data_IF_201899995542
#
_entry.id   IF_201899995542
#
_cell.length_a   1.000
_cell.length_b   1.000
_cell.length_c   1.000
_cell.angle_alpha   90.00
_cell.angle_beta   90.00
_cell.angle_gamma   90.00
#
_symmetry.space_group_name_H-M   'P 1'
#
loop_
_entity.id
_entity.type
_entity.pdbx_description
1 polymer ?
#
# COMPACT_ATOMS: atom_id res chain seq x y z
N UNK A 1 20.72 -0.12 5.21
CA UNK A 1 19.66 -1.02 6.51
C UNK A 1 18.20 -1.07 6.05
N UNK A 2 17.47 -2.04 6.14
CA UNK A 2 16.13 -2.68 5.87
C UNK A 2 15.63 -2.64 6.97
N UNK A 3 14.21 -1.70 6.81
CA UNK A 3 13.42 -2.22 8.36
C UNK A 3 11.80 -2.06 7.69
N UNK A 4 11.38 -3.43 8.16
CA UNK A 4 10.44 -4.00 7.69
C UNK A 4 9.01 -3.85 8.74
N UNK A 5 7.79 -3.35 8.91
CA UNK A 5 6.72 -3.39 9.79
C UNK A 5 5.47 -4.08 9.14
N UNK A 6 4.78 -3.96 10.15
CA UNK A 6 3.57 -4.03 10.20
C UNK A 6 2.91 -2.76 10.36
N UNK A 7 1.95 -2.37 9.14
CA UNK A 7 0.98 -1.69 9.12
C UNK A 7 -0.30 -2.07 8.64
N UNK A 8 -0.94 -0.79 8.37
CA UNK A 8 -2.74 -1.17 8.22
C UNK A 8 -3.09 -0.27 6.03
N UNK A 9 -3.93 -0.56 5.73
CA UNK A 9 -4.14 0.14 4.25
C UNK A 9 -5.58 -0.10 4.08
N UNK A 10 -5.68 0.83 3.26
CA UNK A 10 -7.39 0.73 2.51
C UNK A 10 -6.97 0.60 1.15
N UNK A 11 -8.14 -0.94 0.88
CA UNK A 11 -8.36 -1.19 -1.05
C UNK A 11 -10.15 -0.41 -0.79
N UNK A 12 -9.98 0.15 -1.91
CA UNK A 12 -11.09 1.25 -2.30
C UNK A 12 -11.12 0.29 -3.51
N UNK A 13 -12.75 -0.02 -3.63
CA UNK A 13 -12.96 -0.21 -5.52
C UNK A 13 -14.20 1.10 -5.74
N UNK A 14 -14.52 0.83 -6.53
CA UNK A 14 -15.80 2.27 -7.45
C UNK A 14 -15.68 1.86 -8.56
N UNK A 15 -16.52 2.42 -9.14
CA UNK A 15 -17.18 2.32 -10.45
C UNK A 15 -16.26 3.55 -10.92
N UNK A 16 -15.55 3.12 -12.23
CA UNK A 16 -14.68 3.94 -12.65
C UNK A 16 -15.32 4.88 -13.77
N UNK A 17 -15.06 6.03 -13.66
CA UNK A 17 -15.91 7.13 -15.13
C UNK A 17 -14.21 8.23 -15.16
N UNK A 18 -14.10 9.13 -16.02
CA UNK A 18 -13.71 10.19 -16.12
C UNK A 18 -13.36 10.81 -15.01
N UNK A 19 -12.70 11.13 -13.88
CA UNK A 19 -12.87 12.22 -13.15
C UNK A 19 -13.20 11.17 -11.80
N UNK A 20 -13.20 9.85 -11.91
CA UNK A 20 -13.66 8.83 -10.41
C UNK A 20 -12.48 9.57 -9.42
N UNK A 21 -11.06 9.20 -9.78
CA UNK A 21 -9.83 9.61 -8.65
C UNK A 21 -10.05 11.19 -8.51
N UNK A 22 -10.85 12.32 -9.14
CA UNK A 22 -10.87 13.61 -8.40
C UNK A 22 -11.84 13.48 -7.28
N UNK A 23 -13.10 13.00 -7.53
CA UNK A 23 -13.90 12.52 -6.89
C UNK A 23 -13.95 12.27 -5.42
N UNK A 24 -13.25 11.17 -5.14
CA UNK A 24 -12.08 10.48 -4.19
C UNK A 24 -10.86 11.56 -3.60
N UNK A 25 -10.52 12.20 -4.45
CA UNK A 25 -9.39 12.45 -3.49
C UNK A 25 -10.04 14.09 -3.02
N UNK A 26 -11.55 14.73 -3.75
CA UNK A 26 -12.22 15.75 -3.23
C UNK A 26 -12.56 15.26 -1.61
N UNK A 27 -13.56 13.89 -1.47
CA UNK A 27 -13.39 13.34 -0.29
C UNK A 27 -12.56 13.44 0.80
N UNK A 28 -11.97 12.70 0.15
CA UNK A 28 -10.32 12.33 1.67
C UNK A 28 -10.06 13.82 1.83
N UNK A 29 -9.85 14.98 1.22
CA UNK A 29 -9.50 16.37 1.68
C UNK A 29 -10.34 16.82 2.18
N UNK A 30 -11.49 17.01 2.15
CA UNK A 30 -12.68 17.62 2.63
C UNK A 30 -12.87 16.87 4.11
N UNK A 31 -12.44 15.85 3.92
CA UNK A 31 -12.54 15.08 5.71
C UNK A 31 -10.74 15.34 6.54
N UNK A 32 -10.06 15.82 5.56
CA UNK A 32 -8.82 15.80 6.51
C UNK A 32 -7.92 14.82 6.91
N UNK A 33 -8.50 13.81 5.47
CA UNK A 33 -7.37 12.69 6.14
C UNK A 33 -5.95 12.54 5.38
N UNK A 34 -4.79 12.38 5.87
CA UNK A 34 -3.95 12.35 5.31
C UNK A 34 -2.96 11.49 4.94
N UNK A 35 -2.79 11.37 3.38
CA UNK A 35 -2.36 9.69 2.33
C UNK A 35 -0.34 9.94 2.54
N UNK A 36 -0.87 9.08 3.08
CA UNK A 36 1.11 8.96 3.12
C UNK A 36 1.36 8.01 2.09
N UNK A 37 0.60 6.96 1.18
CA UNK A 37 0.82 6.26 0.06
C UNK A 37 -0.33 6.24 -0.72
N UNK A 38 -0.31 6.40 -1.80
CA UNK A 38 -1.48 5.83 -2.66
C UNK A 38 -0.95 4.96 -3.85
N UNK A 39 -1.67 3.84 -4.74
CA UNK A 39 -1.71 4.05 -6.06
C UNK A 39 -2.99 3.87 -6.33
N UNK A 40 -3.25 3.60 -7.41
CA UNK A 40 -4.84 3.84 -7.90
C UNK A 40 -4.82 3.15 -9.73
N UNK A 41 -5.06 2.14 -10.04
CA UNK A 41 -5.13 1.62 -11.34
C UNK A 41 -6.64 1.21 -11.58
N UNK A 42 -6.79 0.79 -13.00
CA UNK A 42 -8.72 0.66 -13.46
C UNK A 42 -8.34 -0.45 -13.71
N UNK A 43 -9.46 -1.59 -13.16
CA UNK A 43 -9.42 -3.22 -13.69
C UNK A 43 -10.95 -3.00 -14.14
N UNK A 44 -11.15 -3.63 -15.08
CA UNK A 44 -12.26 -4.11 -15.78
C UNK A 44 -13.16 -2.32 -15.60
N UNK A 45 -14.41 -2.34 -15.34
CA UNK A 45 -15.24 -1.29 -15.23
C UNK A 45 -15.32 -0.73 -13.68
N UNK A 46 -13.58 -1.10 -12.82
CA UNK A 46 -13.60 -0.48 -11.79
C UNK A 46 -12.28 0.30 -11.72
N UNK A 47 -12.47 1.41 -10.91
CA UNK A 47 -11.34 2.64 -10.11
C UNK A 47 -10.95 1.30 -8.96
N UNK A 48 -10.19 0.76 -8.75
CA UNK A 48 -9.08 0.30 -7.75
C UNK A 48 -8.34 1.09 -7.11
N UNK A 49 -7.94 1.50 -5.88
CA UNK A 49 -7.08 2.73 -4.89
C UNK A 49 -6.75 1.90 -3.94
N UNK A 50 -5.55 1.57 -3.45
CA UNK A 50 -5.19 1.43 -2.31
C UNK A 50 -4.09 2.30 -1.81
N UNK A 51 -4.47 2.82 -0.26
CA UNK A 51 -3.76 3.39 0.33
C UNK A 51 -3.33 3.48 1.88
N UNK A 52 -2.38 3.74 2.04
CA UNK A 52 -1.86 4.13 3.70
C UNK A 52 -1.84 5.61 3.78
N UNK A 53 -2.49 5.65 5.38
CA UNK A 53 -3.14 6.98 5.75
C UNK A 53 -2.75 6.84 7.26
N UNK A 54 -3.14 7.97 7.89
CA UNK A 54 -2.21 8.14 9.27
C UNK A 54 -3.32 7.40 10.52
N UNK A 55 -4.83 7.69 9.67
CA UNK A 55 -5.98 7.01 10.73
C UNK A 55 -6.96 5.79 9.69
N UNK A 56 -6.24 4.93 10.03
CA UNK A 56 -7.34 4.02 9.43
C UNK A 56 -8.59 3.61 9.16
N UNK A 57 -9.39 3.17 10.72
CA UNK A 57 -10.47 3.32 11.41
C UNK A 57 -11.15 4.06 10.37
N UNK A 58 -10.64 5.31 11.01
CA UNK A 58 -11.76 6.60 10.33
C UNK A 58 -11.29 7.24 9.24
N UNK A 59 -10.58 6.70 8.11
CA UNK A 59 -10.07 6.82 6.77
C UNK A 59 -11.66 5.81 6.12
N UNK A 60 -11.82 4.86 7.11
CA UNK A 60 -12.46 3.44 6.25
C UNK A 60 -13.93 4.35 6.25
N UNK A 61 -14.16 4.84 7.96
CA UNK A 61 -15.67 5.70 8.54
C UNK A 61 -16.08 6.29 7.07
N UNK A 62 -14.60 7.31 7.05
CA UNK A 62 -15.56 8.58 6.20
C UNK A 62 -15.62 7.95 4.84
N UNK A 63 -14.78 6.91 4.00
CA UNK A 63 -15.08 6.76 2.52
C UNK A 63 -16.30 5.79 2.12
N UNK A 64 -17.24 4.73 3.69
CA UNK A 64 -18.08 4.40 3.53
C UNK A 64 -19.48 4.95 3.49
N UNK A 65 -19.36 6.06 4.55
CA UNK A 65 -20.41 7.01 4.54
C UNK A 65 -20.15 8.35 3.66
N UNK A 66 -19.62 7.88 2.60
CA UNK A 66 -19.51 8.29 0.99
C UNK A 66 -19.97 7.77 -0.20
N UNK A 67 -20.32 6.80 0.40
CA UNK A 67 -20.47 5.32 -0.40
C UNK A 67 -19.63 4.78 -1.22
N UNK A 68 -18.31 4.28 -0.87
CA UNK A 68 -17.11 3.68 -1.51
C UNK A 68 -17.04 2.29 -0.72
N UNK A 69 -16.62 1.45 -1.46
CA UNK A 69 -16.72 0.30 -0.86
C UNK A 69 -14.83 0.00 -0.39
N UNK A 70 -14.86 0.36 0.77
CA UNK A 70 -13.16 0.55 1.57
C UNK A 70 -13.07 -0.78 2.52
N UNK A 71 -12.53 -1.07 2.47
CA UNK A 71 -11.93 -2.41 3.23
C UNK A 71 -10.60 -2.09 3.96
N UNK A 72 -10.47 -2.59 5.21
CA UNK A 72 -8.71 -2.73 6.00
C UNK A 72 -8.21 -3.82 5.23
N UNK A 73 -6.62 -3.78 4.68
CA UNK A 73 -5.84 -4.72 4.55
C UNK A 73 -4.70 -4.65 5.45
N UNK A 74 -4.03 -5.75 5.56
CA UNK A 74 -2.80 -5.99 6.07
C UNK A 74 -1.27 -5.75 5.25
N UNK A 75 -0.85 -4.85 5.53
CA UNK A 75 0.57 -4.87 5.09
C UNK A 75 1.93 -4.70 5.74
N UNK A 76 2.42 -5.08 4.50
CA UNK A 76 4.23 -4.80 5.22
C UNK A 76 4.50 -3.19 4.63
N UNK A 77 5.29 -2.77 5.62
CA UNK A 77 5.89 -1.47 5.35
C UNK A 77 7.05 -1.44 5.53
N UNK A 78 7.88 -1.12 4.54
CA UNK A 78 9.48 -1.17 4.23
C UNK A 78 9.80 0.04 4.25
N UNK A 79 11.42 0.32 4.92
CA UNK A 79 11.97 1.58 4.51
C UNK A 79 13.56 1.11 3.91
N UNK A 80 14.29 1.62 3.35
CA UNK A 80 15.74 1.26 3.30
C UNK A 80 15.88 2.04 2.46
N UNK A 81 17.33 2.25 2.99
CA UNK A 81 18.24 2.70 2.08
C UNK A 81 18.54 2.40 0.82
N UNK A 82 18.43 3.13 -0.68
CA UNK A 82 18.48 2.42 -1.87
C UNK A 82 19.92 1.97 -2.33
N UNK A 83 19.84 0.54 -2.87
CA UNK A 83 20.64 0.01 -2.82
C UNK A 83 20.60 -0.86 -4.61
N UNK A 84 21.52 -0.56 -5.61
CA UNK A 84 21.24 -1.39 -6.76
C UNK A 84 20.95 -3.24 -6.62
N UNK A 85 20.15 -3.60 -6.67
CA UNK A 85 19.42 -5.02 -6.46
C UNK A 85 18.63 -5.17 -5.31
N UNK A 86 18.11 -4.39 -4.94
CA UNK A 86 17.60 -4.23 -3.17
C UNK A 86 15.92 -5.10 -3.79
N UNK A 87 15.45 -4.96 -4.52
CA UNK A 87 14.38 -5.46 -5.02
C UNK A 87 14.77 -6.92 -5.13
N UNK A 88 15.59 -7.48 -6.09
CA UNK A 88 15.97 -8.67 -6.17
C UNK A 88 16.19 -9.49 -5.14
N UNK A 89 16.94 -8.71 -4.12
CA UNK A 89 17.35 -9.51 -3.15
C UNK A 89 15.85 -9.90 -2.22
N UNK A 90 15.06 -8.93 -1.87
CA UNK A 90 13.78 -8.91 -0.78
C UNK A 90 12.96 -10.35 -1.96
N UNK A 91 12.51 -9.89 -3.29
CA UNK A 91 12.04 -10.98 -3.71
C UNK A 91 12.62 -12.15 -3.79
N UNK A 92 14.13 -12.34 -3.86
CA UNK A 92 14.70 -13.50 -3.69
C UNK A 92 14.59 -14.33 -2.38
N UNK A 93 14.58 -13.38 -1.59
CA UNK A 93 14.44 -14.05 0.04
C UNK A 93 12.64 -14.32 0.14
N UNK A 94 12.12 -13.59 0.07
CA UNK A 94 10.62 -14.09 0.28
C UNK A 94 10.27 -15.56 -0.69
N UNK A 95 10.85 -15.59 -2.16
CA UNK A 95 10.30 -16.85 -2.43
C UNK A 95 11.33 -17.94 -2.14
N UNK A 96 12.33 -17.70 -1.79
CA UNK A 96 13.05 -18.66 -1.17
C UNK A 96 12.65 -19.01 0.25
N UNK A 97 11.91 -18.52 0.45
CA UNK A 97 11.07 -19.60 2.03
C UNK A 97 9.02 -19.39 1.41
N UNK A 98 9.07 -19.84 0.25
CA UNK A 98 7.99 -19.66 -0.65
C UNK A 98 6.87 -19.24 -0.64
N UNK A 99 7.10 -17.41 0.01
CA UNK A 99 6.16 -16.74 0.33
C UNK A 99 5.86 -15.78 -0.86
N UNK A 100 4.31 -16.06 -1.16
CA UNK A 100 3.95 -15.13 -2.91
C UNK A 100 3.71 -13.69 -2.19
N UNK A 101 4.26 -12.79 -3.01
CA UNK A 101 4.12 -11.15 -3.22
C UNK A 101 2.87 -11.01 -3.76
N UNK A 102 1.69 -10.69 -3.36
CA UNK A 102 0.33 -10.56 -4.13
C UNK A 102 0.23 -8.97 -4.19
N UNK A 103 0.89 -8.27 -3.90
CA UNK A 103 1.00 -6.97 -4.40
C UNK A 103 2.73 -5.55 -3.78
N UNK A 104 2.62 -4.88 -4.37
CA UNK A 104 3.92 -4.36 -4.33
C UNK A 104 3.72 -3.07 -4.89
N UNK A 105 3.94 -1.87 -3.91
CA UNK A 105 4.73 -0.65 -4.33
C UNK A 105 5.89 -0.12 -4.02
N UNK A 106 6.79 0.43 -4.56
CA UNK A 106 7.88 0.65 -4.26
C UNK A 106 8.50 2.42 -4.90
N UNK A 107 8.86 2.82 -4.15
CA UNK A 107 9.30 4.48 -4.64
C UNK A 107 10.93 4.41 -3.99
N UNK A 108 11.83 5.21 -4.75
CA UNK A 108 12.86 6.09 -4.36
C UNK A 108 12.84 7.38 -4.34
N UNK A 109 12.68 8.24 -3.22
CA UNK A 109 13.05 9.45 -3.18
C UNK A 109 14.35 9.90 -3.80
N UNK A 110 15.25 9.58 -3.20
CA UNK A 110 16.74 9.77 -3.72
C UNK A 110 17.21 8.71 -3.56
N UNK A 111 18.75 8.86 -3.83
CA UNK A 111 19.42 7.65 -4.01
C UNK A 111 20.03 6.99 -2.95
N UNK A 112 19.58 7.54 -1.62
CA UNK A 112 19.75 6.86 -0.40
C UNK A 112 18.79 6.43 0.19
N UNK A 113 17.24 7.00 0.18
CA UNK A 113 16.18 6.23 0.52
C UNK A 113 14.97 5.97 -0.36
N UNK A 114 14.38 4.65 0.02
CA UNK A 114 13.43 3.42 -0.53
C UNK A 114 11.95 3.42 0.15
N UNK A 115 10.88 3.13 0.08
CA UNK A 115 9.87 3.00 0.83
C UNK A 115 9.34 1.78 -0.32
N UNK A 116 8.17 0.63 0.80
CA UNK A 116 7.85 -0.10 0.01
C UNK A 116 6.73 -0.59 0.78
N UNK A 117 5.40 -1.35 0.22
CA UNK A 117 4.15 -1.53 0.87
C UNK A 117 4.26 -2.32 -0.17
N UNK A 118 4.25 -3.75 0.63
CA UNK A 118 4.22 -5.19 0.36
C UNK A 118 2.46 -5.72 0.80
N UNK A 119 2.04 -6.48 0.49
CA UNK A 119 1.19 -7.88 0.60
C UNK A 119 1.39 -9.20 0.07
N UNK A 120 1.65 -9.76 1.41
CA UNK A 120 2.01 -10.80 0.77
C UNK A 120 1.19 -12.18 1.53
N UNK A 121 1.40 -13.61 1.24
CA UNK A 121 0.42 -14.79 1.42
C UNK A 121 0.79 -14.85 3.04
N UNK A 122 1.93 -14.22 3.88
CA UNK A 122 2.40 -14.42 5.21
C UNK A 122 2.97 -13.16 5.31
N UNK A 123 2.59 -12.31 5.68
CA UNK A 123 2.97 -10.90 6.43
C UNK A 123 3.71 -10.85 7.38
N UNK A 124 3.86 -11.46 8.17
CA UNK A 124 4.47 -11.81 9.64
C UNK A 124 5.70 -12.27 9.32
N UNK A 125 5.54 -13.45 8.45
CA UNK A 125 6.56 -14.36 8.40
C UNK A 125 8.14 -13.43 7.16
N UNK A 126 7.26 -12.56 6.39
CA UNK A 126 7.88 -11.57 5.76
C UNK A 126 8.40 -10.25 6.63
N UNK A 127 7.87 -9.71 7.59
CA UNK A 127 8.67 -8.99 8.25
C UNK A 127 9.75 -9.60 9.15
N UNK A 128 9.71 -10.40 9.94
CA UNK A 128 10.73 -11.42 10.31
C UNK A 128 11.91 -11.64 9.52
N UNK A 129 11.44 -12.06 8.26
CA UNK A 129 12.79 -12.46 7.31
C UNK A 129 13.52 -11.14 6.41
N UNK A 130 12.81 -10.12 6.34
CA UNK A 130 13.32 -8.76 6.24
C UNK A 130 14.06 -7.70 6.78
N UNK A 131 13.66 -8.28 8.63
CA UNK A 131 14.45 -7.33 9.39
C UNK A 131 15.76 -8.29 9.91
N UNK A 132 16.37 -9.22 9.36
CA UNK A 132 16.94 -10.16 9.79
C UNK A 132 18.52 -9.75 8.66
#
# INVERSE_FOLDING_TARGET
MLKARHGTGVLVRSTNKVGALAEFSEVVAENGVTILAISAWVEDAEAVIRLICEETPRTIAVLRDNGYDAQERDVVLVEAEYEPGILRDVTKTLASKNIDILHLFASAVDKNECVAVLNTSDNQRTIELLND
#
